data_IF_486811867313
#
_entry.id   IF_486811867313
#
_cell.length_a   1.000
_cell.length_b   1.000
_cell.length_c   1.000
_cell.angle_alpha   90.00
_cell.angle_beta   90.00
_cell.angle_gamma   90.00
#
_symmetry.space_group_name_H-M   'P 1'
#
loop_
_entity.id
_entity.type
_entity.pdbx_description
1 polymer ?
#
# COMPACT_ATOMS: atom_id res chain seq x y z
N UNK A 1 -26.98 14.39 -14.21
CA UNK A 1 -27.00 13.50 -14.84
C UNK A 1 -26.01 12.14 -14.62
N UNK A 2 -24.86 12.58 -15.42
CA UNK A 2 -23.57 11.47 -14.96
C UNK A 2 -23.16 10.92 -13.84
N UNK A 3 -23.54 11.73 -12.87
CA UNK A 3 -23.91 11.19 -11.20
C UNK A 3 -24.59 10.44 -10.72
N UNK A 4 -25.74 10.68 -11.46
CA UNK A 4 -26.97 9.35 -10.62
C UNK A 4 -26.41 8.48 -11.40
N UNK A 5 -26.41 8.57 -12.59
CA UNK A 5 -26.13 6.99 -13.63
C UNK A 5 -25.38 6.36 -13.22
N UNK A 6 -23.81 7.22 -12.78
CA UNK A 6 -22.67 6.29 -12.06
C UNK A 6 -23.22 5.39 -10.57
N UNK A 7 -23.82 6.69 -9.84
CA UNK A 7 -24.15 5.96 -8.56
C UNK A 7 -25.24 4.64 -8.62
N UNK A 8 -26.11 4.58 -9.93
CA UNK A 8 -26.71 3.39 -9.95
C UNK A 8 -26.64 2.39 -10.55
N UNK A 9 -25.09 2.38 -11.06
CA UNK A 9 -24.35 1.60 -11.45
C UNK A 9 -23.80 0.44 -10.45
N UNK A 10 -24.62 -0.87 -11.00
CA UNK A 10 -23.69 -1.81 -10.25
C UNK A 10 -22.06 -2.15 -10.67
N UNK A 11 -21.81 -1.51 -11.58
CA UNK A 11 -20.17 -1.84 -12.33
C UNK A 11 -19.59 -1.03 -11.20
N UNK A 12 -19.67 0.77 -11.02
CA UNK A 12 -19.35 0.79 -10.11
C UNK A 12 -19.34 0.68 -8.67
N UNK A 13 -20.53 0.23 -8.31
CA UNK A 13 -20.26 -0.02 -6.80
C UNK A 13 -18.93 -1.26 -6.33
N UNK A 14 -19.36 -2.49 -7.62
CA UNK A 14 -18.32 -3.46 -7.59
C UNK A 14 -16.82 -2.96 -7.66
N UNK A 15 -16.40 -1.62 -8.64
CA UNK A 15 -15.03 -1.17 -8.54
C UNK A 15 -14.48 -0.74 -7.54
N UNK A 16 -15.62 0.38 -6.58
CA UNK A 16 -15.27 0.66 -5.27
C UNK A 16 -15.00 0.05 -4.12
N UNK A 17 -15.71 -1.30 -4.01
CA UNK A 17 -15.40 -2.05 -3.25
C UNK A 17 -14.25 -2.99 -3.46
N UNK A 18 -13.74 -3.19 -4.78
CA UNK A 18 -12.47 -3.84 -4.91
C UNK A 18 -11.58 -2.53 -5.00
N UNK A 19 -11.54 -0.89 -4.99
CA UNK A 19 -10.66 -0.12 -4.31
C UNK A 19 -10.27 -0.52 -2.53
N UNK A 20 -11.62 -0.14 -2.12
CA UNK A 20 -11.87 0.27 -0.93
C UNK A 20 -11.23 -1.07 -0.16
N UNK A 21 -11.10 -2.42 -0.63
CA UNK A 21 -10.29 -3.55 0.06
C UNK A 21 -8.84 -3.43 -0.36
N UNK A 22 -8.03 -2.88 -1.89
CA UNK A 22 -7.19 -2.49 -1.88
C UNK A 22 -6.43 -1.99 -0.94
N UNK A 23 -7.34 -0.59 -0.89
CA UNK A 23 -7.05 0.80 -0.10
C UNK A 23 -6.36 0.71 1.63
N UNK A 24 -7.29 -0.16 2.02
CA UNK A 24 -7.72 -0.69 3.25
C UNK A 24 -6.16 -1.76 3.64
N UNK A 25 -6.49 -2.79 2.82
CA UNK A 25 -5.29 -3.75 2.64
C UNK A 25 -3.92 -3.46 2.82
N UNK A 26 -3.67 -2.58 1.68
CA UNK A 26 -1.88 -1.82 1.46
C UNK A 26 -1.58 -0.61 2.24
N UNK A 27 -2.90 0.04 2.79
CA UNK A 27 -2.70 1.00 4.13
C UNK A 27 -2.17 0.37 5.46
N UNK A 28 -2.55 -0.54 5.49
CA UNK A 28 -2.71 -1.79 7.02
C UNK A 28 -1.25 -2.24 6.91
N UNK A 29 -1.11 -2.99 5.86
CA UNK A 29 0.25 -3.67 5.67
C UNK A 29 1.57 -3.34 5.19
N UNK A 30 1.27 -2.04 4.47
CA UNK A 30 2.42 -1.19 4.70
C UNK A 30 2.78 -0.34 5.48
N UNK A 31 1.87 0.00 6.47
CA UNK A 31 2.28 1.01 7.48
C UNK A 31 2.89 -0.32 8.53
N UNK A 32 2.60 -1.47 8.73
CA UNK A 32 3.14 -2.22 9.77
C UNK A 32 4.60 -2.71 9.06
N UNK A 33 4.34 -3.34 7.86
CA UNK A 33 5.67 -3.58 7.57
C UNK A 33 6.97 -2.60 7.51
N UNK A 34 6.48 -1.78 7.03
CA UNK A 34 7.53 -0.35 6.91
C UNK A 34 7.79 -0.11 8.11
N UNK A 35 7.33 0.57 9.11
CA UNK A 35 7.40 0.70 10.48
C UNK A 35 8.47 -0.60 11.07
N UNK A 36 8.09 -2.25 11.14
CA UNK A 36 8.58 -3.09 11.46
C UNK A 36 10.39 -2.76 10.61
N UNK A 37 10.13 -2.52 9.06
CA UNK A 37 11.45 -2.32 8.62
C UNK A 37 12.37 -1.49 9.00
N UNK A 38 11.83 -0.18 9.29
CA UNK A 38 12.35 0.85 9.58
C UNK A 38 12.74 0.46 10.89
N UNK A 39 12.46 -0.15 12.20
CA UNK A 39 13.07 -0.24 13.50
C UNK A 39 14.11 -1.43 13.41
N UNK A 40 13.80 -2.08 12.05
CA UNK A 40 15.32 -3.02 12.15
C UNK A 40 16.60 -2.75 11.33
N UNK A 41 16.09 -1.50 10.78
CA UNK A 41 17.24 -0.86 9.83
C UNK A 41 18.26 -0.23 10.88
N UNK A 42 19.33 -0.50 11.33
CA UNK A 42 20.14 0.13 12.40
C UNK A 42 21.41 0.86 11.31
N UNK A 43 21.38 2.40 11.09
CA UNK A 43 22.03 3.20 10.81
C UNK A 43 23.56 2.85 10.79
N UNK A 44 24.15 2.07 11.96
CA UNK A 44 25.18 2.17 12.67
C UNK A 44 25.97 0.73 12.24
N UNK A 45 25.47 -0.21 11.45
CA UNK A 45 26.11 -1.01 10.66
C UNK A 45 27.40 -0.83 9.35
N UNK A 46 28.33 -1.51 9.52
CA UNK A 46 29.01 -1.15 8.63
C UNK A 46 28.78 -1.17 7.06
N UNK A 47 27.27 -1.49 7.01
CA UNK A 47 26.53 -2.21 5.30
C UNK A 47 25.54 -1.57 5.42
N UNK A 48 24.93 -0.53 6.27
CA UNK A 48 23.70 0.21 5.99
C UNK A 48 23.44 0.30 4.98
N UNK A 49 24.75 1.59 4.04
CA UNK A 49 23.90 1.31 2.87
C UNK A 49 23.51 0.94 1.80
N UNK A 50 24.40 -0.26 1.71
CA UNK A 50 24.26 -1.84 1.14
C UNK A 50 22.42 -1.93 1.75
N UNK A 51 22.32 -2.74 2.83
CA UNK A 51 20.89 -2.66 3.25
C UNK A 51 20.01 -1.47 2.92
N UNK A 52 19.64 -0.46 3.00
CA UNK A 52 19.19 0.57 2.56
C UNK A 52 18.98 0.92 1.46
N UNK A 53 19.98 0.75 0.12
CA UNK A 53 19.71 0.56 -0.92
C UNK A 53 19.20 -1.02 -1.37
N UNK A 54 18.91 -1.99 -1.00
CA UNK A 54 18.56 -3.48 -1.22
C UNK A 54 16.86 -2.99 -0.86
N UNK A 55 17.04 -2.20 0.24
CA UNK A 55 15.51 -2.38 0.96
C UNK A 55 14.47 -0.99 0.10
N UNK A 56 15.26 -0.11 -0.89
CA UNK A 56 14.40 0.28 -1.55
C UNK A 56 14.67 -0.02 -3.13
N UNK A 57 14.58 -1.16 -3.49
CA UNK A 57 15.12 -1.71 -4.94
C UNK A 57 13.54 -1.79 -5.07
N UNK A 58 12.71 -2.24 -4.41
CA UNK A 58 11.08 -2.79 -4.95
C UNK A 58 10.60 -1.22 -5.24
N UNK A 59 10.56 -0.25 -4.43
CA UNK A 59 9.97 1.31 -5.18
C UNK A 59 10.51 1.61 -6.38
N UNK A 60 11.90 1.20 -6.36
CA UNK A 60 12.24 1.76 -7.87
C UNK A 60 11.97 1.27 -8.74
N UNK A 61 10.97 -0.12 -8.96
CA UNK A 61 10.45 -0.64 -10.16
C UNK A 61 9.33 0.36 -10.65
N UNK A 62 8.68 0.31 -11.90
CA UNK A 62 7.90 0.51 -12.72
C UNK A 62 6.76 -0.55 -12.14
N UNK A 63 5.60 0.25 -11.90
CA UNK A 63 4.25 -0.39 -11.74
C UNK A 63 3.77 -1.26 -12.18
N UNK A 64 4.15 -1.41 -13.76
CA UNK A 64 3.61 -2.25 -14.72
C UNK A 64 4.33 -3.00 -14.67
N UNK A 65 5.81 -3.16 -14.42
CA UNK A 65 7.00 -4.39 -14.53
C UNK A 65 7.04 -4.91 -13.02
N UNK A 66 6.68 -4.32 -12.22
CA UNK A 66 6.15 -4.66 -10.69
C UNK A 66 5.05 -6.08 -10.72
N UNK A 67 3.79 -5.61 -11.63
CA UNK A 67 3.15 -6.39 -11.72
C UNK A 67 3.52 -7.45 -12.63
N UNK A 68 4.01 -7.59 -13.56
CA UNK A 68 4.25 -8.85 -14.36
C UNK A 68 5.17 -9.37 -13.77
N UNK A 69 6.20 -9.21 -13.07
CA UNK A 69 7.40 -9.85 -12.05
C UNK A 69 6.60 -10.62 -10.81
N UNK A 70 5.44 -10.28 -10.64
CA UNK A 70 4.24 -11.12 -9.43
C UNK A 70 3.88 -11.82 -10.40
N UNK A 71 3.50 -11.51 -11.35
CA UNK A 71 2.34 -12.14 -12.24
C UNK A 71 3.08 -13.68 -12.92
N UNK A 72 4.60 -13.53 -12.66
CA UNK A 72 5.44 -15.00 -12.76
C UNK A 72 5.36 -16.01 -11.49
N UNK A 73 5.11 -15.29 -10.27
CA UNK A 73 5.32 -15.51 -9.15
C UNK A 73 3.96 -16.30 -8.85
N UNK A 74 3.04 -15.80 -9.52
CA UNK A 74 1.82 -15.74 -9.14
C UNK A 74 0.28 -16.75 -9.97
N UNK A 75 1.39 -16.89 -11.51
CA UNK A 75 0.80 -17.92 -11.65
C UNK A 75 0.65 -19.09 -11.99
N UNK A 76 -0.67 -19.83 -12.02
CA UNK A 76 -0.60 -21.21 -11.40
C UNK A 76 -0.39 -21.99 -12.70
N UNK A 77 0.30 -22.11 -13.62
CA UNK A 77 0.60 -23.21 -15.13
C UNK A 77 2.18 -23.19 -14.46
N UNK A 78 2.95 -21.88 -14.61
CA UNK A 78 4.25 -22.33 -14.15
C UNK A 78 4.93 -20.98 -13.01
N UNK A 79 4.08 -20.86 -12.29
CA UNK A 79 4.63 -20.06 -11.35
C UNK A 79 5.10 -20.61 -10.45
N UNK A 80 6.47 -19.58 -10.01
CA UNK A 80 7.57 -20.13 -8.94
C UNK A 80 6.34 -20.60 -7.62
N UNK A 81 6.00 -19.80 -7.17
CA UNK A 81 5.16 -20.37 -5.86
C UNK A 81 4.62 -21.23 -5.98
N UNK A 82 3.03 -21.86 -6.90
CA UNK A 82 2.82 -23.65 -7.27
C UNK A 82 3.90 -24.24 -7.33
N UNK A 83 5.61 -23.82 -7.98
CA UNK A 83 6.27 -24.75 -7.95
C UNK A 83 6.88 -25.02 -6.73
N UNK A 84 7.19 -24.19 -5.54
CA UNK A 84 7.87 -24.26 -3.98
C UNK A 84 6.84 -25.09 -3.83
N UNK A 85 5.35 -24.37 -3.61
CA UNK A 85 4.11 -25.28 -2.85
C UNK A 85 4.25 -27.11 -2.98
N UNK A 86 4.01 -26.93 -4.25
CA UNK A 86 3.85 -28.13 -4.58
C UNK A 86 5.68 -29.31 -4.29
N UNK A 87 6.44 -28.74 -4.42
CA UNK A 87 7.56 -29.09 -4.30
C UNK A 87 8.18 -29.58 -2.86
N UNK A 88 7.87 -29.36 -1.96
CA UNK A 88 7.23 -29.28 -0.16
C UNK A 88 6.33 -29.87 0.25
N UNK A 89 5.94 -30.33 -0.69
CA UNK A 89 4.53 -31.52 -0.22
C UNK A 89 3.28 -30.22 0.24
N UNK A 90 3.40 -29.08 0.37
CA UNK A 90 2.16 -28.39 1.40
C UNK A 90 0.78 -28.08 0.44
N UNK A 91 0.65 -28.69 -1.27
CA UNK A 91 -0.51 -28.26 -1.54
C UNK A 91 -0.20 -29.84 -2.47
N UNK A 92 -1.39 -30.47 -3.19
CA UNK A 92 -1.44 -31.95 -4.17
C UNK A 92 -1.71 -31.07 -5.33
N UNK A 93 -2.47 -29.85 -5.70
CA UNK A 93 -2.65 -29.30 -6.64
C UNK A 93 -2.02 -27.99 -6.99
N UNK A 94 -2.18 -27.26 -8.09
CA UNK A 94 -1.75 -25.91 -8.15
C UNK A 94 -3.18 -24.77 -7.67
N UNK A 95 -2.55 -23.70 -6.97
CA UNK A 95 -3.47 -23.07 -6.61
C UNK A 95 -3.48 -22.03 -7.83
N UNK A 96 -5.62 -21.71 -7.95
CA UNK A 96 -5.34 -20.29 -8.84
C UNK A 96 -5.38 -19.06 -8.57
N UNK A 97 -4.58 -18.61 -8.34
CA UNK A 97 -4.38 -17.32 -7.30
C UNK A 97 -4.97 -16.38 -8.25
N UNK A 98 -5.05 -15.95 -10.40
CA UNK A 98 -5.23 -14.82 -10.61
C UNK A 98 -7.12 -15.29 -10.76
N UNK A 99 -7.48 -15.59 -10.54
CA UNK A 99 -8.43 -16.52 -11.08
C UNK A 99 -10.18 -16.64 -10.81
N UNK A 100 -9.68 -15.78 -9.18
CA UNK A 100 -11.28 -16.04 -8.42
C UNK A 100 -10.95 -13.89 -7.84
N UNK A 101 -11.87 -13.76 -7.74
CA UNK A 101 -12.08 -12.10 -7.51
C UNK A 101 -11.23 -11.77 -5.95
N UNK A 102 -11.63 -12.15 -4.84
CA UNK A 102 -10.91 -12.28 -3.59
C UNK A 102 -9.34 -12.28 -3.87
N UNK A 103 -9.14 -13.84 -4.23
CA UNK A 103 -7.42 -14.31 -4.49
C UNK A 103 -6.92 -12.93 -5.58
N UNK A 104 -7.07 -12.84 -6.17
CA UNK A 104 -6.63 -11.86 -7.34
C UNK A 104 -6.30 -10.56 -6.64
N UNK A 105 -7.50 -9.89 -5.86
CA UNK A 105 -7.46 -8.43 -5.01
C UNK A 105 -6.56 -8.68 -3.90
N UNK A 106 -6.21 -9.82 -3.42
CA UNK A 106 -5.17 -10.20 -2.06
C UNK A 106 -3.55 -9.93 -2.70
N UNK A 107 -3.44 -10.87 -3.94
CA UNK A 107 -2.41 -11.01 -4.85
C UNK A 107 -2.12 -9.23 -5.61
N UNK A 108 -3.16 -8.60 -5.91
CA UNK A 108 -2.92 -7.30 -6.21
C UNK A 108 -2.19 -6.15 -5.18
N UNK A 109 -3.06 -6.76 -3.62
CA UNK A 109 -2.79 -6.05 -2.48
C UNK A 109 -1.00 -5.99 -2.02
N UNK A 110 -0.96 -7.41 -1.92
CA UNK A 110 0.67 -7.77 -1.61
C UNK A 110 1.33 -7.21 -2.56
N UNK A 111 1.23 -7.25 -3.97
CA UNK A 111 2.51 -6.44 -4.89
C UNK A 111 2.51 -5.17 -4.33
N UNK A 112 1.04 -4.19 -4.37
CA UNK A 112 1.30 -2.92 -4.41
C UNK A 112 1.89 -2.97 -2.61
N UNK A 113 2.04 -3.78 -2.01
CA UNK A 113 2.44 -3.47 -0.46
C UNK A 113 3.86 -3.30 -0.47
N UNK A 114 4.54 -4.44 -1.46
CA UNK A 114 5.77 -5.12 -1.48
C UNK A 114 6.92 -3.92 -1.97
N UNK A 115 5.80 -2.88 -3.04
CA UNK A 115 6.40 -1.74 -3.79
C UNK A 115 6.11 -0.64 -2.84
N UNK A 116 5.21 -0.62 -2.20
CA UNK A 116 4.91 0.38 -0.98
C UNK A 116 6.04 0.65 0.39
N UNK A 117 6.56 -0.28 1.08
CA UNK A 117 7.11 -0.51 2.07
C UNK A 117 8.17 -0.07 2.12
N UNK A 118 9.40 0.46 0.97
CA UNK A 118 10.55 0.76 1.25
C UNK A 118 9.95 2.22 1.77
N UNK A 119 9.34 3.49 0.70
CA UNK A 119 8.89 4.42 0.98
C UNK A 119 8.58 4.83 2.73
N UNK A 120 7.96 3.62 3.08
CA UNK A 120 6.70 4.21 4.21
C UNK A 120 8.24 3.22 5.10
N UNK A 121 8.98 3.01 5.09
CA UNK A 121 10.18 2.65 6.05
C UNK A 121 11.31 3.85 6.19
N UNK A 122 11.67 4.21 4.69
CA UNK A 122 12.38 5.62 4.80
C UNK A 122 11.69 6.90 5.85
N UNK A 123 10.29 6.88 5.42
CA UNK A 123 9.65 7.89 6.35
C UNK A 123 10.09 7.90 7.77
N UNK A 124 9.31 6.69 8.21
CA UNK A 124 9.92 5.88 9.58
C UNK A 124 10.78 6.01 9.93
N UNK A 125 12.32 5.83 9.44
CA UNK A 125 13.26 5.45 9.87
C UNK A 125 13.48 7.21 10.15
N UNK A 126 13.76 8.12 8.99
CA UNK A 126 13.62 9.35 9.37
C UNK A 126 12.96 10.33 10.45
N UNK A 127 11.45 9.63 10.67
CA UNK A 127 10.76 10.60 12.01
C UNK A 127 12.06 9.94 13.48
N UNK A 128 12.47 8.51 13.28
CA UNK A 128 13.13 7.89 14.15
C UNK A 128 14.51 8.75 14.61
N UNK A 129 15.21 8.52 13.43
CA UNK A 129 16.70 10.01 13.34
C UNK A 129 16.25 11.21 14.14
N UNK A 130 15.13 11.77 14.05
CA UNK A 130 14.76 13.47 14.51
C UNK A 130 14.56 13.47 15.96
N UNK A 131 14.29 11.90 16.55
CA UNK A 131 14.20 11.89 17.93
C UNK A 131 15.44 12.33 18.67
N UNK A 132 15.72 13.32 19.70
CA UNK A 132 16.86 13.37 20.14
C UNK A 132 17.10 12.28 21.06
N UNK A 133 18.44 11.73 20.87
CA UNK A 133 18.92 10.59 22.00
C UNK A 133 18.70 10.96 23.74
N UNK A 134 18.88 12.10 23.92
CA UNK A 134 18.71 12.85 25.17
C UNK A 134 17.08 12.00 25.68
N UNK A 135 16.54 12.58 24.99
CA UNK A 135 14.74 11.44 25.94
C UNK A 135 15.08 10.11 25.81
N UNK A 136 15.63 9.31 25.18
CA UNK A 136 15.62 7.80 25.01
C UNK A 136 16.59 7.88 26.49
N UNK A 137 18.19 8.50 26.72
CA UNK A 137 18.56 8.48 28.08
C UNK A 137 17.76 8.91 29.42
N UNK A 138 17.27 9.96 29.07
CA UNK A 138 15.99 10.13 30.38
C UNK A 138 15.56 9.25 30.67
N UNK A 139 14.81 8.90 29.57
CA UNK A 139 13.88 7.65 29.58
C UNK A 139 14.23 6.55 30.79
N UNK A 140 15.39 5.90 29.68
CA UNK A 140 16.49 4.71 30.83
C UNK A 140 16.84 5.20 32.29
N UNK A 141 16.73 6.63 32.98
CA UNK A 141 17.39 7.07 33.82
C UNK A 141 16.39 6.72 34.46
N UNK A 142 15.07 7.27 34.24
CA UNK A 142 13.51 6.76 35.01
C UNK A 142 13.02 5.24 34.86
N UNK A 143 13.89 4.52 34.46
CA UNK A 143 13.48 3.21 34.75
C UNK A 143 12.63 2.59 33.35
N UNK A 144 12.84 3.41 32.31
CA UNK A 144 11.31 2.96 30.94
C UNK A 144 12.21 1.84 30.77
N UNK A 145 11.18 0.93 30.64
CA UNK A 145 11.22 -0.38 29.94
C UNK A 145 11.31 0.13 28.04
N UNK A 146 11.79 -1.05 27.44
CA UNK A 146 12.19 -0.72 25.43
C UNK A 146 10.58 -0.71 24.97
N UNK A 147 9.61 -1.17 26.26
CA UNK A 147 8.44 -0.98 25.34
C UNK A 147 7.66 -0.06 26.06
N UNK A 148 8.04 0.76 27.09
CA UNK A 148 7.45 1.83 27.67
C UNK A 148 7.95 3.50 26.82
N UNK A 149 9.20 3.00 26.53
CA UNK A 149 10.11 4.25 25.76
C UNK A 149 9.20 3.97 24.39
N UNK A 150 9.24 3.08 23.94
CA UNK A 150 8.35 3.11 22.54
C UNK A 150 7.10 3.51 21.80
N UNK A 151 6.02 3.27 23.77
CA UNK A 151 4.37 3.46 23.57
C UNK A 151 4.65 4.73 23.46
N UNK A 152 5.49 5.93 24.46
CA UNK A 152 5.52 7.16 25.29
C UNK A 152 6.40 7.71 24.23
N UNK A 153 7.21 7.73 23.58
CA UNK A 153 8.49 8.61 23.39
C UNK A 153 8.40 8.07 21.75
N UNK A 154 8.90 7.19 21.35
CA UNK A 154 8.93 7.03 20.03
C UNK A 154 7.88 7.02 19.30
N UNK A 155 6.52 6.25 19.83
CA UNK A 155 5.54 6.30 18.36
C UNK A 155 4.51 7.98 18.73
N UNK A 156 4.40 8.53 19.21
CA UNK A 156 4.42 9.47 19.49
C UNK A 156 5.02 10.84 18.72
N UNK A 157 6.29 10.57 18.56
CA UNK A 157 6.70 11.70 18.20
C UNK A 157 7.44 11.05 16.59
N UNK A 158 6.96 9.64 15.97
CA UNK A 158 6.69 9.36 14.94
C UNK A 158 5.50 9.44 14.25
N UNK A 159 4.46 10.04 15.18
CA UNK A 159 3.08 9.60 14.13
C UNK A 159 3.10 10.78 12.92
N UNK A 160 3.66 12.04 13.22
CA UNK A 160 3.76 13.06 12.15
C UNK A 160 4.59 12.45 10.61
N UNK A 161 5.16 11.81 10.88
CA UNK A 161 6.14 11.06 9.60
C UNK A 161 5.18 9.95 9.16
N UNK A 162 4.53 9.17 10.03
CA UNK A 162 3.73 7.78 9.77
C UNK A 162 2.88 8.73 8.89
N UNK A 163 1.82 9.84 9.42
CA UNK A 163 1.24 10.45 8.36
C UNK A 163 1.38 10.41 6.92
N UNK A 164 2.69 11.32 6.83
CA UNK A 164 2.99 11.94 5.39
C UNK A 164 3.22 10.03 5.06
N UNK A 165 3.70 9.19 5.48
CA UNK A 165 3.68 7.65 5.05
C UNK A 165 2.08 7.17 4.82
N UNK A 166 1.51 7.26 5.42
CA UNK A 166 -0.38 6.93 5.55
C UNK A 166 -1.11 8.05 4.07
N UNK A 167 -0.42 9.16 4.47
CA UNK A 167 -1.16 9.86 2.62
C UNK A 167 -0.70 9.19 1.57
N UNK A 168 0.62 9.13 1.40
CA UNK A 168 1.22 8.43 0.12
C UNK A 168 1.08 7.33 -0.01
N UNK A 169 0.60 6.55 0.77
CA UNK A 169 0.42 5.43 0.81
C UNK A 169 -0.97 5.21 0.37
N UNK A 170 -1.66 5.36 0.85
CA UNK A 170 -3.33 6.19 0.90
C UNK A 170 -3.33 6.56 -1.08
N UNK A 171 -3.09 7.09 -1.34
CA UNK A 171 -3.07 8.31 -2.60
C UNK A 171 -2.12 7.05 -3.63
N UNK A 172 -1.79 6.19 -3.23
CA UNK A 172 -0.79 4.86 -4.33
C UNK A 172 -1.97 3.76 -4.27
N UNK A 173 -2.80 4.03 -3.50
CA UNK A 173 -3.34 2.41 -3.32
C UNK A 173 -4.53 2.79 -4.18
N UNK A 174 -5.26 3.99 -3.92
CA UNK A 174 -6.94 4.60 -4.49
C UNK A 174 -6.07 4.58 -6.08
N UNK A 175 -5.05 4.89 -6.65
CA UNK A 175 -4.66 5.22 -7.95
C UNK A 175 -3.51 3.81 -8.29
N UNK A 176 -4.01 2.85 -8.09
CA UNK A 176 -3.59 1.29 -8.46
C UNK A 176 -4.23 1.06 -9.60
N UNK A 177 -3.21 1.12 -10.81
CA UNK A 177 -4.26 0.82 -12.47
C UNK A 177 -3.19 -0.24 -13.08
N UNK A 178 -1.84 0.10 -12.66
CA UNK A 178 -0.85 -0.71 -13.73
C UNK A 178 -0.64 -1.74 -13.14
N UNK A 179 -0.42 -2.27 -11.82
CA UNK A 179 -0.17 -3.40 -11.59
C UNK A 179 -1.63 -4.29 -11.44
N UNK A 180 -2.62 -3.80 -11.77
CA UNK A 180 -4.00 -4.25 -11.91
C UNK A 180 -4.04 -5.17 -13.36
N UNK A 181 -3.55 -4.11 -14.44
CA UNK A 181 -3.73 -4.25 -15.91
C UNK A 181 -2.94 -5.31 -16.00
N UNK A 182 -1.75 -5.69 -15.32
CA UNK A 182 -0.22 -6.05 -15.44
C UNK A 182 -0.77 -7.70 -15.09
N UNK A 183 -1.65 -8.06 -13.43
CA UNK A 183 -2.02 -9.20 -13.10
C UNK A 183 -3.28 -9.77 -13.83
N UNK A 184 -4.15 -8.94 -14.28
CA UNK A 184 -5.42 -9.29 -14.59
C UNK A 184 -5.82 -8.96 -16.13
N UNK A 185 -4.60 -8.14 -16.27
CA UNK A 185 -5.33 -7.89 -17.83
C UNK A 185 -6.44 -6.57 -17.41
N UNK A 186 -7.80 -6.85 -18.66
CA UNK A 186 -8.86 -5.53 -18.21
C UNK A 186 -10.23 -6.38 -17.85
N UNK A 187 -10.02 -7.56 -16.87
CA UNK A 187 -10.70 -8.38 -16.23
C UNK A 187 -11.39 -7.66 -15.32
N UNK A 188 -13.19 -8.17 -15.49
CA UNK A 188 -13.61 -7.23 -14.31
C UNK A 188 -13.27 -7.98 -13.02
N UNK A 189 -12.93 -9.06 -12.59
CA UNK A 189 -12.44 -9.58 -11.31
C UNK A 189 -11.50 -8.84 -10.54
N UNK A 190 -10.54 -8.25 -11.05
CA UNK A 190 -9.84 -7.11 -10.59
C UNK A 190 -9.71 -5.59 -10.83
N UNK A 191 -11.02 -5.14 -11.30
CA UNK A 191 -11.87 -4.05 -11.98
C UNK A 191 -11.62 -2.98 -10.41
N UNK A 192 -10.48 -2.08 -10.17
CA UNK A 192 -11.01 -1.01 -9.31
C UNK A 192 -11.51 0.31 -9.77
N UNK A 193 -11.85 1.26 -9.09
CA UNK A 193 -12.53 2.42 -9.80
C UNK A 193 -11.41 3.36 -10.78
N UNK A 194 -10.34 3.02 -10.76
CA UNK A 194 -9.72 3.91 -11.75
C UNK A 194 -9.48 3.08 -13.02
N UNK A 195 -9.66 1.87 -12.91
CA UNK A 195 -9.69 1.33 -14.52
C UNK A 195 -11.41 0.80 -14.56
N UNK A 196 -12.31 1.00 -14.15
CA UNK A 196 -13.52 1.31 -14.30
C UNK A 196 -13.58 3.02 -14.86
N UNK A 197 -13.00 4.08 -14.65
CA UNK A 197 -12.97 5.42 -15.17
C UNK A 197 -12.45 5.35 -16.01
N UNK A 198 -11.34 4.83 -16.47
CA UNK A 198 -10.40 4.57 -17.59
C UNK A 198 -11.51 3.71 -19.13
N UNK A 199 -11.70 2.35 -18.56
CA UNK A 199 -12.65 2.00 -19.36
C UNK A 199 -14.00 2.71 -20.12
N UNK A 200 -14.26 3.41 -18.78
CA UNK A 200 -15.44 4.49 -19.57
C UNK A 200 -14.87 4.96 -20.46
N UNK A 201 -14.13 5.94 -20.14
CA UNK A 201 -13.69 7.03 -20.99
C UNK A 201 -13.21 6.68 -22.20
N UNK A 202 -12.48 5.53 -22.37
CA UNK A 202 -11.47 5.12 -23.42
C UNK A 202 -11.76 3.93 -24.60
N UNK A 203 -12.48 3.21 -23.61
CA UNK A 203 -12.83 2.18 -24.40
C UNK A 203 -14.26 2.44 -24.89
N UNK A 204 -15.17 3.00 -24.01
CA UNK A 204 -16.62 3.45 -24.38
C UNK A 204 -17.07 4.59 -24.67
N UNK A 205 -15.48 5.28 -24.59
CA UNK A 205 -15.64 6.76 -25.40
C UNK A 205 -17.17 7.32 -24.49
N UNK A 206 -17.25 7.22 -23.29
CA UNK A 206 -18.18 8.41 -22.34
C UNK A 206 -17.43 9.14 -21.31
N UNK A 207 -16.70 10.40 -21.93
CA UNK A 207 -15.90 11.54 -21.73
C UNK A 207 -16.80 11.83 -20.50
N UNK A 208 -18.11 11.98 -20.61
CA UNK A 208 -18.88 12.71 -19.59
C UNK A 208 -19.08 11.96 -18.18
N UNK A 209 -19.10 10.65 -18.15
CA UNK A 209 -19.38 9.43 -17.07
C UNK A 209 -17.86 9.47 -16.46
N UNK A 210 -16.63 9.29 -17.15
CA UNK A 210 -15.54 8.95 -17.29
C UNK A 210 -14.99 10.36 -16.19
N UNK A 211 -15.25 11.31 -16.95
CA UNK A 211 -14.98 12.51 -16.01
C UNK A 211 -15.57 12.86 -14.76
N UNK A 212 -16.82 12.35 -14.66
CA UNK A 212 -17.48 12.26 -12.99
C UNK A 212 -16.63 11.39 -12.77
N UNK A 213 -16.26 10.06 -12.99
CA UNK A 213 -16.10 9.40 -11.95
C UNK A 213 -14.72 9.50 -11.25
N UNK A 214 -14.12 10.17 -12.35
CA UNK A 214 -12.68 10.81 -11.87
C UNK A 214 -12.48 12.07 -10.68
N UNK A 215 -13.94 12.67 -10.73
CA UNK A 215 -14.17 13.93 -9.89
C UNK A 215 -14.26 13.12 -8.56
N UNK A 216 -15.49 12.03 -8.38
CA UNK A 216 -15.67 10.62 -7.43
C UNK A 216 -14.41 10.75 -7.05
N UNK A 217 -13.19 9.80 -7.51
CA UNK A 217 -12.65 9.66 -7.15
C UNK A 217 -11.41 10.70 -6.36
N UNK A 218 -11.64 11.84 -6.62
CA UNK A 218 -10.74 12.95 -6.25
C UNK A 218 -10.93 13.32 -5.07
N UNK A 219 -12.61 13.53 -5.25
CA UNK A 219 -13.14 13.84 -3.73
C UNK A 219 -13.18 12.78 -2.84
N UNK A 220 -12.92 11.74 -2.97
CA UNK A 220 -12.88 10.54 -2.14
C UNK A 220 -11.10 10.69 -1.20
N UNK A 221 -10.31 10.82 -2.16
CA UNK A 221 -8.88 10.90 -1.83
C UNK A 221 -8.86 12.12 -1.38
N UNK A 222 -9.34 13.36 -1.42
CA UNK A 222 -9.23 14.56 -0.36
C UNK A 222 -9.88 14.59 0.55
N UNK A 223 -10.55 13.92 1.17
CA UNK A 223 -11.60 13.70 1.84
C UNK A 223 -10.55 12.74 2.84
N UNK A 224 -10.09 11.83 2.91
CA UNK A 224 -8.65 10.97 3.35
C UNK A 224 -7.83 11.80 3.69
N UNK A 225 -7.20 12.73 2.59
CA UNK A 225 -5.96 13.61 3.04
C UNK A 225 -6.74 14.52 4.56
N UNK A 226 -7.44 14.92 3.65
CA UNK A 226 -8.42 16.09 5.28
C UNK A 226 -8.35 15.24 6.64
N UNK A 227 -8.88 14.06 6.29
CA UNK A 227 -8.77 12.85 7.71
C UNK A 227 -7.39 13.21 8.80
N UNK A 228 -6.41 12.30 7.48
CA UNK A 228 -5.04 12.17 7.88
C UNK A 228 -4.43 13.83 8.36
N UNK A 229 -4.26 14.86 7.40
CA UNK A 229 -3.99 16.03 8.47
C UNK A 229 -5.07 16.47 9.76
N UNK A 230 -5.79 16.26 9.89
CA UNK A 230 -6.58 16.50 11.12
C UNK A 230 -6.49 15.63 12.36
N UNK A 231 -5.93 14.13 11.80
CA UNK A 231 -6.11 13.42 12.50
C UNK A 231 -4.04 13.53 13.42
N UNK A 232 -3.43 14.11 12.69
CA UNK A 232 -2.25 14.53 12.78
C UNK A 232 -1.84 15.61 13.56
N UNK A 233 -2.16 16.33 12.99
CA UNK A 233 -2.52 18.00 13.64
C UNK A 233 -3.12 18.00 14.96
N UNK A 234 -3.36 17.58 15.99
CA UNK A 234 -3.79 17.00 17.05
C UNK A 234 -2.30 17.21 17.60
N UNK A 235 -2.23 18.07 18.04
CA UNK A 235 -0.27 18.70 18.41
C UNK A 235 -0.08 17.94 19.52
N UNK A 236 1.06 17.63 19.96
CA UNK A 236 2.03 16.98 20.82
C UNK A 236 1.84 18.69 21.17
N UNK A 237 1.02 19.24 22.47
CA UNK A 237 1.20 20.03 22.99
C UNK A 237 2.26 19.80 24.24
N UNK A 238 3.26 20.29 24.39
CA UNK A 238 4.40 20.02 25.27
C UNK A 238 4.80 20.81 26.55
#
# INVERSE_FOLDING_TARGET
>A
KNYQDILQSDSFWYSMQNTIFILLFVVVFTTIVGCLVAAFLKIDVKWSGLLLALAILPWALPPFVNGILWKFVFFSGYGFLNKLLLGIGFISQPIEFLGGRWSLLLVISIVVVWRSVPFMALVCLAGRQSIPGELYEAAKIDGGSGWKIFRHITLPLMLPFVGVGLTSTSVTAINVFDEVVALSGYSDLGKNILMESYLTTFTFLDFGKGSAMTYIVMLFALILGIFYLRSLNKEVEY
#
